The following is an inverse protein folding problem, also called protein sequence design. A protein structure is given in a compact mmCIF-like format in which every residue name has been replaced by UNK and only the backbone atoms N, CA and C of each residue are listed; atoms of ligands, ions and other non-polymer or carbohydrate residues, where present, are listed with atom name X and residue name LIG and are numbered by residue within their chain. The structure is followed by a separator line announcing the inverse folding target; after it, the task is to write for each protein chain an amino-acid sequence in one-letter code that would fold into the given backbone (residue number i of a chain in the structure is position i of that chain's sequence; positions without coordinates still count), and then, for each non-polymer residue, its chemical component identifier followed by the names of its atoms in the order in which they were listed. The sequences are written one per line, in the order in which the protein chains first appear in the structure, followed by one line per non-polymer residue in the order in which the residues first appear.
data_IF_222962975731
#
_entry.id   IF_222962975731
#
_cell.length_a   1.000
_cell.length_b   1.000
_cell.length_c   1.000
_cell.angle_alpha   90.00
_cell.angle_beta   90.00
_cell.angle_gamma   90.00
#
_symmetry.space_group_name_H-M   'P 1'
#
loop_
_entity.id
_entity.type
_entity.pdbx_description
1 polymer ?
#
# COMPACT_ATOMS: atom_id res chain seq x y z
N UNK A 1 22.84 -4.21 2.31
CA UNK A 1 21.91 -3.79 3.00
C UNK A 1 21.60 -5.24 3.98
N UNK A 2 20.85 -5.59 4.77
CA UNK A 2 19.95 -6.43 5.52
C UNK A 2 18.24 -6.49 5.29
N UNK A 3 17.97 -7.71 5.53
CA UNK A 3 16.53 -7.80 5.55
C UNK A 3 15.76 -6.62 6.46
N UNK A 4 16.41 -6.77 7.41
CA UNK A 4 15.66 -5.97 8.64
C UNK A 4 14.93 -4.31 8.45
N UNK A 5 16.01 -4.07 7.23
CA UNK A 5 15.26 -2.17 6.73
C UNK A 5 14.11 -2.43 6.09
N UNK A 6 13.74 -3.56 5.57
CA UNK A 6 12.47 -3.74 4.09
C UNK A 6 11.40 -4.67 4.50
N UNK A 7 11.73 -5.21 5.68
CA UNK A 7 10.59 -6.32 6.52
C UNK A 7 10.14 -6.24 7.70
N UNK A 8 8.92 -6.00 8.04
CA UNK A 8 8.41 -5.79 9.56
C UNK A 8 7.57 -6.92 9.97
N UNK A 9 7.66 -7.16 10.82
CA UNK A 9 6.85 -8.23 11.44
C UNK A 9 5.45 -7.72 12.13
N UNK A 10 4.28 -8.66 12.08
CA UNK A 10 2.71 -7.90 12.30
C UNK A 10 3.28 -7.43 13.77
N UNK A 11 3.76 -8.32 14.88
CA UNK A 11 4.22 -7.17 16.15
C UNK A 11 4.45 -5.70 16.26
N UNK A 12 5.57 -5.52 15.21
CA UNK A 12 6.11 -4.46 15.09
C UNK A 12 4.58 -3.08 14.06
N UNK A 13 4.21 -3.82 13.37
CA UNK A 13 2.96 -3.24 12.60
C UNK A 13 1.96 -2.53 13.60
N UNK A 14 1.59 -3.98 14.55
CA UNK A 14 0.40 -3.39 15.54
C UNK A 14 1.32 -2.30 16.52
N UNK A 15 2.69 -2.11 17.07
CA UNK A 15 3.07 -1.53 18.22
C UNK A 15 3.33 -0.09 17.30
N UNK A 16 3.39 0.00 15.63
CA UNK A 16 3.07 1.61 14.91
C UNK A 16 1.74 1.64 14.57
N UNK A 17 0.99 1.31 14.59
CA UNK A 17 -0.32 1.99 14.22
C UNK A 17 -1.30 3.32 14.49
N UNK A 18 -0.45 3.72 15.22
CA UNK A 18 -0.82 5.18 15.17
C UNK A 18 0.53 6.39 15.18
N UNK A 19 1.67 5.82 14.66
CA UNK A 19 2.83 6.67 14.52
C UNK A 19 2.26 7.59 12.92
N UNK A 20 2.40 8.82 13.06
CA UNK A 20 1.86 9.39 11.72
C UNK A 20 2.79 9.81 10.98
N UNK A 21 3.49 8.81 10.56
CA UNK A 21 4.41 9.17 9.40
C UNK A 21 4.37 7.63 8.86
N UNK A 22 3.64 6.65 9.49
CA UNK A 22 3.52 5.18 9.09
C UNK A 22 2.01 5.02 8.30
N UNK A 23 2.38 4.10 7.15
CA UNK A 23 0.86 4.44 6.28
C UNK A 23 0.78 3.16 5.84
N UNK A 24 0.26 2.66 6.58
CA UNK A 24 0.00 0.37 5.92
C UNK A 24 -0.98 1.17 4.58
N UNK A 25 -0.84 -0.09 4.00
CA UNK A 25 -1.21 -0.18 2.08
C UNK A 25 -1.69 -1.63 2.15
N UNK A 26 -2.95 -1.94 1.80
CA UNK A 26 -2.92 -3.20 1.58
C UNK A 26 -3.43 -3.02 -0.22
N UNK A 27 -2.31 -4.02 -0.67
CA UNK A 27 -2.48 -4.07 -2.23
C UNK A 27 -2.66 -5.47 -2.40
N UNK A 28 -4.01 -5.61 -2.95
CA UNK A 28 -4.35 -7.14 -3.91
C UNK A 28 -5.24 -7.27 -4.90
N UNK A 29 -4.96 -8.25 -5.95
CA UNK A 29 -5.69 -8.45 -6.95
C UNK A 29 -7.08 -8.33 -7.08
N UNK A 30 -8.05 -8.96 -5.97
CA UNK A 30 -9.03 -8.73 -5.55
C UNK A 30 -9.09 -7.93 -4.17
N UNK A 31 -9.44 -7.13 -4.53
CA UNK A 31 -9.84 -5.85 -3.05
C UNK A 31 -10.74 -6.18 -1.89
N UNK A 32 -11.87 -7.05 -2.33
CA UNK A 32 -12.97 -7.52 -1.75
C UNK A 32 -12.21 -8.07 -0.16
N UNK A 33 -11.58 -8.05 0.08
CA UNK A 33 -10.62 -8.43 1.53
C UNK A 33 -10.28 -7.26 2.58
N UNK A 34 -10.00 -6.23 2.04
CA UNK A 34 -10.17 -4.89 2.40
C UNK A 34 -11.58 -4.38 3.15
N UNK A 35 -12.95 -4.88 2.36
CA UNK A 35 -13.46 -4.33 2.31
C UNK A 35 -14.53 -5.30 3.46
N UNK A 36 -14.13 -6.07 3.71
CA UNK A 36 -14.84 -7.16 5.00
C UNK A 36 -13.88 -7.01 5.73
N UNK A 37 -12.57 -6.30 6.06
CA UNK A 37 -11.78 -5.82 7.06
C UNK A 37 -10.43 -5.86 6.64
N UNK A 38 -9.36 -4.52 6.96
CA UNK A 38 -8.50 -4.24 7.05
C UNK A 38 -7.49 -3.31 8.48
N UNK A 39 -6.54 -3.50 8.69
CA UNK A 39 -5.87 -2.89 9.65
C UNK A 39 -6.11 -1.26 9.81
N UNK A 40 -6.30 -0.83 11.11
CA UNK A 40 -6.81 0.45 11.36
C UNK A 40 -5.85 0.97 10.79
N UNK A 41 -6.92 2.45 9.67
CA UNK A 41 -5.95 3.11 8.73
C UNK A 41 -5.61 2.71 7.86
N UNK A 42 -5.51 1.64 7.66
CA UNK A 42 -4.95 1.47 5.79
C UNK A 42 -5.37 2.07 4.97
N UNK A 43 -4.73 2.29 3.68
CA UNK A 43 -5.12 2.45 2.56
C UNK A 43 -5.15 1.36 1.50
N UNK A 44 -6.26 1.65 1.10
CA UNK A 44 -6.37 0.55 -0.75
C UNK A 44 -6.03 1.02 -1.66
N UNK A 45 -5.18 0.00 -2.45
CA UNK A 45 -4.67 0.17 -3.61
C UNK A 45 -5.29 -1.24 -4.56
N UNK A 46 -6.28 -1.19 -5.59
CA UNK A 46 -6.11 -2.45 -6.14
C UNK A 46 -5.11 -2.39 -7.24
N UNK A 47 -4.41 -3.56 -7.73
CA UNK A 47 -3.70 -3.73 -8.77
C UNK A 47 -4.14 -3.66 -9.93
N UNK A 48 -5.11 -3.82 -10.32
CA UNK A 48 -5.92 -3.97 -11.35
C UNK A 48 -6.08 -2.53 -12.30
N UNK A 49 -6.92 -1.44 -11.11
CA UNK A 49 -8.00 -0.48 -11.60
C UNK A 49 -6.51 1.05 -10.82
N UNK A 50 -6.02 0.74 -9.75
CA UNK A 50 -5.05 1.63 -9.80
C UNK A 50 -3.93 1.77 -10.53
N UNK A 51 -2.94 0.60 -10.49
CA UNK A 51 -1.43 0.27 -11.18
C UNK A 51 -1.36 0.15 -12.64
N UNK A 52 -2.49 -0.12 -13.41
CA UNK A 52 -2.11 -0.41 -14.77
C UNK A 52 -2.57 0.97 -15.47
N UNK A 53 -2.40 1.00 -16.76
CA UNK A 53 -2.11 2.08 -17.79
C UNK A 53 -3.90 2.17 -18.36
N UNK A 54 -4.85 1.00 -18.21
CA UNK A 54 -6.40 0.40 -18.53
C UNK A 54 -5.93 0.77 -19.77
N UNK A 55 -4.97 0.79 -20.49
CA UNK A 55 -5.01 0.57 -22.31
C UNK A 55 -3.94 -0.03 -22.70
N UNK A 56 -2.61 0.00 -22.17
CA UNK A 56 -1.20 -0.46 -22.70
C UNK A 56 -1.21 -1.45 -21.86
N UNK A 57 -0.49 -2.59 -22.10
CA UNK A 57 -0.01 -3.62 -21.46
C UNK A 57 0.86 -3.05 -20.17
N UNK A 58 1.29 -2.06 -19.14
CA UNK A 58 1.63 -1.42 -18.69
C UNK A 58 1.36 -1.01 -17.36
N UNK A 59 2.39 -0.73 -16.41
CA UNK A 59 1.69 0.36 -15.33
C UNK A 59 1.64 1.46 -15.57
N UNK A 60 1.15 2.39 -14.75
CA UNK A 60 1.06 3.98 -14.37
C UNK A 60 2.46 4.76 -14.72
N UNK A 61 2.27 5.74 -15.28
CA UNK A 61 3.15 6.40 -15.30
C UNK A 61 3.31 7.41 -13.94
N UNK A 62 4.61 8.13 -13.96
CA UNK A 62 5.25 8.70 -12.99
C UNK A 62 3.98 9.97 -12.55
N UNK A 63 3.59 10.69 -13.97
CA UNK A 63 2.42 11.34 -13.35
C UNK A 63 1.06 11.11 -12.62
N UNK A 64 0.72 9.82 -13.18
CA UNK A 64 -0.54 8.56 -12.58
C UNK A 64 -0.20 8.22 -11.27
N UNK A 65 1.00 8.11 -10.75
CA UNK A 65 2.05 7.23 -10.04
C UNK A 65 1.47 8.81 -8.65
N UNK A 66 2.11 9.62 -8.88
CA UNK A 66 1.98 11.01 -7.71
C UNK A 66 1.37 10.93 -7.46
N UNK A 67 -0.02 11.14 -8.59
CA UNK A 67 -1.95 11.92 -8.40
C UNK A 67 -2.11 10.88 -7.59
N UNK A 68 -2.13 9.40 -7.66
CA UNK A 68 -3.00 8.29 -6.89
C UNK A 68 -1.87 8.56 -5.34
N UNK A 69 -1.11 8.64 -5.43
CA UNK A 69 -0.65 8.48 -4.12
C UNK A 69 -1.05 9.87 -3.33
N UNK A 70 -0.99 10.70 -3.85
CA UNK A 70 -1.82 11.93 -3.37
C UNK A 70 -3.13 12.07 -3.10
N UNK A 71 -3.86 11.58 -3.91
CA UNK A 71 -5.29 11.08 -3.70
C UNK A 71 -5.57 10.34 -2.51
N UNK A 72 -4.36 9.61 -2.27
CA UNK A 72 -4.33 8.58 -1.12
C UNK A 72 -3.74 9.28 0.35
N UNK A 73 -3.56 10.34 0.77
CA UNK A 73 -2.75 10.99 1.33
C UNK A 73 -1.30 10.51 1.65
N UNK A 74 -0.31 10.04 0.61
CA UNK A 74 0.64 9.21 1.17
C UNK A 74 1.49 10.25 0.43
N UNK A 75 2.50 10.57 1.60
CA UNK A 75 3.77 11.70 1.21
C UNK A 75 5.29 10.94 1.03
N UNK A 76 5.99 11.44 0.79
CA UNK A 76 7.62 11.10 0.34
C UNK A 76 8.04 10.80 1.95
N UNK A 77 7.67 11.46 2.44
CA UNK A 77 8.26 11.43 4.12
C UNK A 77 7.78 10.09 4.75
N UNK A 78 6.81 9.61 4.21
CA UNK A 78 6.07 8.47 4.81
C UNK A 78 6.61 6.84 4.90
N UNK A 79 7.00 6.49 5.72
CA UNK A 79 7.31 5.29 5.79
C UNK A 79 6.00 4.05 5.65
N UNK A 80 6.09 3.79 4.10
CA UNK A 80 4.89 2.69 3.43
C UNK A 80 5.28 1.32 3.71
N UNK A 81 3.97 0.32 4.46
CA UNK A 81 3.98 -0.81 5.00
C UNK A 81 3.11 -1.77 4.25
N UNK A 82 3.34 -2.21 3.24
CA UNK A 82 2.54 -3.09 1.48
C UNK A 82 2.36 -4.14 2.52
N UNK A 83 0.68 -4.79 2.70
CA UNK A 83 0.77 -6.20 2.48
C UNK A 83 -0.50 -6.32 2.12
N UNK A 84 -0.74 -7.84 2.13
CA UNK A 84 -1.81 -8.14 1.22
C UNK A 84 -2.15 -9.50 1.20
N UNK A 85 -3.32 -10.12 0.71
CA UNK A 85 -3.50 -11.53 0.36
C UNK A 85 -2.49 -12.22 -0.47
N UNK A 86 -2.47 -13.50 -0.57
CA UNK A 86 -1.84 -14.42 -1.90
C UNK A 86 -0.50 -14.18 -2.19
N UNK A 87 -0.38 -14.05 -0.59
CA UNK A 87 1.18 -14.21 -0.55
C UNK A 87 2.65 -13.64 -1.51
N UNK A 88 1.65 -12.64 -1.73
CA UNK A 88 2.41 -11.28 -3.39
C UNK A 88 3.72 -11.00 -2.60
#
# INVERSE_FOLDING_TARGET
MSHADVLVSADWAQQHLTDSNVVFVEVDEDVSAYDKGHIAGAVKLDWKQDLQDGVRRDFVNKERFEKLLSERGISNDDTVVLYGGNNN
#
